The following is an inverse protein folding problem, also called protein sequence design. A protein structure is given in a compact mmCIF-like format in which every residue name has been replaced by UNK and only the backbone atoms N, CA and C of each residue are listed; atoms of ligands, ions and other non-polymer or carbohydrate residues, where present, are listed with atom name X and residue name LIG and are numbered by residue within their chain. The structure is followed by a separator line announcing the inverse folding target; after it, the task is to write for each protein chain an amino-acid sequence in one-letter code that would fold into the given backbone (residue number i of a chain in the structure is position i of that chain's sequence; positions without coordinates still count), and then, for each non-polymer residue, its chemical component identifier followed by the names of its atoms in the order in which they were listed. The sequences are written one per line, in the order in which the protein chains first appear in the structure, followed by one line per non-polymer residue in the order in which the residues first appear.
data_IF_045915453837
#
_entry.id   IF_045915453837
#
_cell.length_a   1.000
_cell.length_b   1.000
_cell.length_c   1.000
_cell.angle_alpha   90.00
_cell.angle_beta   90.00
_cell.angle_gamma   90.00
#
_symmetry.space_group_name_H-M   'P 1'
#
loop_
_entity.id
_entity.type
_entity.pdbx_description
1 polymer ?
#
# COMPACT_ATOMS: atom_id res chain seq x y z
N UNK A 1 5.73 5.62 -16.71
CA UNK A 1 7.27 5.88 -16.09
C UNK A 1 8.12 4.90 -16.72
N UNK A 2 7.54 3.96 -17.12
CA UNK A 2 8.66 2.66 -17.62
C UNK A 2 8.97 3.11 -18.98
N UNK A 3 8.26 3.37 -19.98
CA UNK A 3 8.89 4.08 -21.15
C UNK A 3 10.06 5.59 -20.88
N UNK A 4 9.41 5.62 -19.87
CA UNK A 4 10.60 6.96 -19.98
C UNK A 4 12.61 7.17 -19.22
N UNK A 5 12.28 5.08 -19.33
CA UNK A 5 13.72 4.49 -19.02
C UNK A 5 14.31 3.45 -20.38
N UNK A 6 12.91 3.65 -21.04
CA UNK A 6 13.49 2.86 -22.36
C UNK A 6 13.93 1.21 -21.91
N UNK A 7 13.02 0.95 -20.99
CA UNK A 7 13.00 -0.70 -20.55
C UNK A 7 11.07 -1.26 -21.44
N UNK A 8 11.75 -2.67 -21.18
CA UNK A 8 10.16 -3.19 -22.30
C UNK A 8 9.28 -3.52 -20.89
N UNK A 9 8.11 -2.87 -20.85
CA UNK A 9 6.98 -2.95 -20.01
C UNK A 9 6.51 -4.33 -19.92
N UNK A 10 5.94 -5.31 -19.15
CA UNK A 10 4.96 -6.02 -19.32
C UNK A 10 3.99 -6.04 -18.20
N UNK A 11 2.65 -6.26 -18.34
CA UNK A 11 1.33 -5.94 -17.87
C UNK A 11 1.19 -7.31 -17.56
N UNK A 12 1.49 -7.79 -15.74
CA UNK A 12 1.08 -9.36 -15.29
C UNK A 12 -0.27 -9.24 -14.53
N UNK A 13 -1.37 -9.18 -14.96
CA UNK A 13 -2.77 -9.48 -14.12
C UNK A 13 -2.67 -10.55 -12.23
N UNK A 14 -2.50 -9.91 -11.60
CA UNK A 14 -2.58 -10.77 -10.06
C UNK A 14 -3.96 -10.54 -9.74
N UNK A 15 -4.64 -11.91 -8.89
CA UNK A 15 -5.70 -12.05 -8.86
C UNK A 15 -6.15 -12.22 -6.99
N UNK A 16 -5.62 -11.06 -5.76
CA UNK A 16 -4.92 -11.71 -4.49
C UNK A 16 -6.27 -12.69 -4.26
N UNK A 17 -7.34 -11.61 -4.53
CA UNK A 17 -8.57 -12.38 -3.62
C UNK A 17 -9.02 -14.09 -4.10
N UNK A 18 -8.50 -14.38 -5.46
CA UNK A 18 -8.34 -15.67 -5.45
C UNK A 18 -7.35 -16.62 -4.76
N UNK A 19 -6.25 -16.03 -3.96
CA UNK A 19 -5.79 -16.79 -3.26
C UNK A 19 -6.31 -17.07 -1.65
N UNK A 20 -6.87 -18.07 -1.06
CA UNK A 20 -7.36 -17.82 -0.04
C UNK A 20 -6.83 -17.96 1.29
N UNK A 21 -5.24 -17.87 1.13
CA UNK A 21 -4.57 -17.46 2.21
C UNK A 21 -4.15 -15.97 2.09
N UNK A 22 -4.42 -15.42 0.96
CA UNK A 22 -4.59 -13.73 0.95
C UNK A 22 -5.92 -13.27 1.35
N UNK A 23 -6.94 -13.87 1.10
CA UNK A 23 -8.40 -13.73 0.80
C UNK A 23 -8.92 -13.52 2.45
N UNK A 24 -8.40 -14.14 3.58
CA UNK A 24 -8.62 -14.35 4.83
C UNK A 24 -7.72 -13.55 5.48
N UNK A 25 -7.01 -12.70 4.78
CA UNK A 25 -6.42 -11.72 5.55
C UNK A 25 -5.49 -11.90 6.50
N UNK A 26 -4.85 -13.16 6.64
CA UNK A 26 -4.20 -12.80 8.31
C UNK A 26 -2.95 -12.36 8.31
N UNK A 27 -2.10 -12.37 10.03
CA UNK A 27 -1.31 -11.30 9.87
C UNK A 27 0.06 -11.49 8.79
N UNK A 28 -0.27 -12.82 8.11
CA UNK A 28 0.89 -12.93 7.52
C UNK A 28 0.54 -12.72 6.27
N UNK A 29 -0.35 -12.10 5.89
CA UNK A 29 -1.01 -11.92 4.51
C UNK A 29 -0.25 -11.77 3.28
N UNK A 30 1.18 -10.59 4.18
CA UNK A 30 1.61 -10.15 2.76
C UNK A 30 3.30 -11.15 2.50
N UNK A 31 3.46 -12.28 3.32
CA UNK A 31 4.03 -13.11 2.92
C UNK A 31 3.11 -14.04 2.04
N UNK A 32 1.96 -14.20 2.05
CA UNK A 32 1.02 -15.08 0.60
C UNK A 32 1.17 -14.70 -0.56
N UNK A 33 0.92 -13.20 -0.18
CA UNK A 33 1.07 -12.22 -1.60
C UNK A 33 2.21 -12.10 -2.40
N UNK A 34 3.76 -12.12 -1.38
CA UNK A 34 4.53 -11.86 -2.07
C UNK A 34 5.18 -13.45 -2.68
N UNK A 35 4.29 -14.26 -1.93
CA UNK A 35 5.13 -15.43 -2.56
C UNK A 35 4.39 -16.08 -3.61
N UNK A 36 3.33 -15.75 -4.08
CA UNK A 36 2.20 -16.08 -5.36
C UNK A 36 2.76 -15.42 -6.84
N UNK A 37 2.99 -13.43 -5.80
CA UNK A 37 3.32 -12.39 -7.14
C UNK A 37 4.79 -13.15 -7.29
N UNK A 38 5.56 -13.53 -6.56
CA UNK A 38 7.18 -13.39 -7.23
C UNK A 38 6.87 -14.93 -8.01
N UNK A 39 6.66 -15.95 -7.56
CA UNK A 39 6.26 -17.81 -8.21
C UNK A 39 6.20 -17.18 -9.65
N UNK A 40 5.01 -16.59 -9.70
CA UNK A 40 4.57 -15.93 -11.29
C UNK A 40 5.57 -15.16 -12.11
N UNK A 41 6.10 -14.24 -11.33
CA UNK A 41 7.51 -13.39 -11.86
C UNK A 41 8.44 -14.12 -11.87
N UNK A 42 8.78 -15.26 -11.35
CA UNK A 42 10.08 -16.27 -11.76
C UNK A 42 9.80 -16.64 -13.03
N UNK A 43 8.41 -17.26 -13.26
CA UNK A 43 8.12 -18.29 -13.90
C UNK A 43 8.06 -17.18 -15.96
N UNK A 44 7.86 -15.87 -15.51
CA UNK A 44 7.93 -15.40 -16.37
C UNK A 44 9.46 -15.00 -16.68
N UNK A 45 10.44 -14.32 -15.96
CA UNK A 45 11.48 -14.16 -15.69
C UNK A 45 12.60 -15.60 -16.50
N UNK A 46 12.16 -16.41 -16.42
CA UNK A 46 12.70 -17.93 -16.73
C UNK A 46 12.57 -18.05 -18.21
N UNK A 47 11.12 -18.11 -19.03
CA UNK A 47 10.65 -17.75 -19.94
C UNK A 47 11.02 -17.05 -21.43
N UNK A 48 11.84 -15.72 -20.20
CA UNK A 48 12.12 -14.60 -21.12
C UNK A 48 13.98 -14.35 -21.14
N UNK A 49 14.24 -15.63 -20.56
CA UNK A 49 16.05 -15.96 -20.49
C UNK A 49 16.64 -15.27 -19.38
N UNK A 50 15.90 -14.47 -18.39
CA UNK A 50 16.08 -13.62 -17.29
C UNK A 50 16.81 -14.50 -16.23
N UNK A 51 18.11 -13.84 -15.88
CA UNK A 51 19.12 -14.71 -14.78
C UNK A 51 18.28 -14.34 -13.20
N UNK A 52 17.83 -12.94 -13.30
CA UNK A 52 17.57 -12.78 -11.42
C UNK A 52 16.04 -12.19 -11.53
N UNK A 53 15.62 -12.10 -10.33
CA UNK A 53 14.53 -11.18 -10.30
C UNK A 53 14.88 -10.60 -9.25
N UNK A 54 14.62 -8.96 -9.42
CA UNK A 54 14.93 -7.87 -8.32
C UNK A 54 13.59 -7.40 -7.49
N UNK A 55 13.87 -6.57 -6.48
CA UNK A 55 12.59 -6.08 -5.81
C UNK A 55 13.12 -4.90 -5.19
N UNK A 56 12.28 -3.64 -4.99
CA UNK A 56 13.16 -2.17 -4.17
C UNK A 56 12.92 -2.56 -2.55
N UNK A 57 12.99 -3.74 -1.98
CA UNK A 57 13.31 -3.24 -0.52
C UNK A 57 14.46 -3.00 0.01
N UNK A 58 14.75 -1.90 0.84
CA UNK A 58 15.50 -1.21 1.41
C UNK A 58 16.35 -1.34 3.19
N UNK A 59 17.60 -0.96 3.81
CA UNK A 59 17.46 -0.66 5.08
C UNK A 59 16.43 -0.55 5.97
N UNK A 60 15.32 0.41 5.59
CA UNK A 60 14.07 0.69 6.74
C UNK A 60 13.97 -0.39 6.82
N UNK A 61 13.69 -1.27 5.86
CA UNK A 61 12.60 -2.44 5.97
C UNK A 61 13.10 -3.45 6.56
N UNK A 62 13.88 -3.83 7.30
CA UNK A 62 14.74 -4.12 8.27
C UNK A 62 13.80 -4.41 9.58
N UNK A 63 13.38 -3.18 10.26
CA UNK A 63 13.10 -2.77 11.06
C UNK A 63 11.20 -2.63 11.61
N UNK A 64 10.87 -3.47 10.47
CA UNK A 64 9.41 -3.33 10.55
C UNK A 64 9.13 -4.84 10.17
N UNK A 65 7.25 -4.98 11.02
CA UNK A 65 7.08 -6.88 10.53
C UNK A 65 6.79 -6.63 9.25
N UNK A 66 7.51 -7.23 8.49
CA UNK A 66 7.76 -7.47 6.65
C UNK A 66 7.88 -9.04 6.55
N UNK A 67 6.83 -10.08 6.55
CA UNK A 67 7.21 -11.19 6.35
C UNK A 67 7.06 -11.16 4.41
N UNK A 68 7.10 -10.34 3.76
CA UNK A 68 6.86 -10.78 2.49
C UNK A 68 8.97 -10.27 1.82
N UNK A 69 9.31 -10.26 2.93
CA UNK A 69 10.83 -10.37 2.85
C UNK A 69 11.38 -11.92 2.83
N UNK A 70 10.99 -12.39 3.92
CA UNK A 70 11.14 -13.99 3.96
C UNK A 70 10.36 -14.94 2.72
N UNK A 71 9.43 -14.20 1.92
CA UNK A 71 8.93 -14.99 0.71
C UNK A 71 10.17 -14.64 -0.71
N UNK A 72 10.57 -12.86 -0.31
CA UNK A 72 11.45 -13.41 -1.63
C UNK A 72 12.91 -13.64 -1.46
N UNK A 73 13.29 -13.92 0.03
CA UNK A 73 14.72 -14.72 0.45
C UNK A 73 14.68 -15.94 0.22
N UNK A 74 13.01 -16.77 0.31
CA UNK A 74 12.46 -18.34 -0.07
C UNK A 74 12.88 -18.41 -1.22
N UNK A 75 12.44 -17.30 -2.05
CA UNK A 75 12.50 -17.34 -3.50
C UNK A 75 13.48 -17.17 -4.34
N UNK A 76 14.48 -16.56 -3.44
CA UNK A 76 15.76 -16.15 -4.09
C UNK A 76 15.26 -14.70 -4.90
N UNK A 77 14.38 -13.93 -4.79
CA UNK A 77 14.82 -12.76 -5.04
C UNK A 77 15.45 -11.93 -4.51
N UNK A 78 16.31 -11.08 -5.35
CA UNK A 78 17.33 -9.98 -4.60
C UNK A 78 16.68 -8.68 -4.42
N UNK A 79 17.57 -8.24 -3.64
CA UNK A 79 17.11 -6.81 -3.03
C UNK A 79 18.46 -5.40 -3.50
N UNK A 80 18.24 -5.47 -4.67
CA UNK A 80 19.84 -4.27 -4.37
C UNK A 80 20.19 -3.49 -3.64
N UNK A 81 19.03 -2.71 -3.26
CA UNK A 81 19.13 -1.55 -2.28
C UNK A 81 19.12 -1.90 -1.04
N UNK A 82 18.56 -3.22 -0.44
CA UNK A 82 19.02 -3.57 0.62
C UNK A 82 20.35 -4.19 0.84
N UNK A 83 20.66 -4.88 -0.21
CA UNK A 83 22.09 -5.56 -0.25
C UNK A 83 23.35 -4.60 -0.30
N UNK A 84 23.18 -3.29 -0.51
CA UNK A 84 23.95 -2.22 -0.69
C UNK A 84 23.96 -1.49 0.11
N UNK A 85 22.87 -1.57 1.51
CA UNK A 85 22.78 -0.95 2.82
C UNK A 85 22.19 0.24 2.24
N UNK A 86 21.25 0.40 1.72
CA UNK A 86 20.75 2.01 1.29
C UNK A 86 19.17 1.74 1.86
N UNK A 87 19.28 3.38 2.80
CA UNK A 87 18.27 3.62 3.11
C UNK A 87 16.98 4.37 2.21
N UNK A 88 15.78 4.66 2.29
CA UNK A 88 14.94 5.97 1.86
C UNK A 88 15.39 6.79 1.61
N UNK A 89 16.48 7.00 2.92
CA UNK A 89 16.63 8.81 2.36
C UNK A 89 17.95 8.53 1.20
N UNK A 90 18.46 7.38 0.90
CA UNK A 90 19.66 7.53 0.24
C UNK A 90 18.94 7.84 -1.14
N UNK A 91 17.78 6.67 -1.17
CA UNK A 91 17.46 6.29 -2.75
C UNK A 91 16.54 7.73 -3.01
N UNK A 92 15.78 7.98 -2.26
CA UNK A 92 15.54 9.39 -2.80
C UNK A 92 16.49 10.60 -2.75
N UNK A 93 17.64 10.44 -2.62
CA UNK A 93 18.25 11.22 -2.88
C UNK A 93 19.42 11.22 -4.21
N UNK A 94 19.72 10.09 -4.08
CA UNK A 94 19.85 9.10 -6.14
C UNK A 94 19.00 9.40 -6.64
N UNK A 95 17.56 9.52 -6.29
CA UNK A 95 16.62 9.48 -7.12
C UNK A 95 16.33 10.48 -8.02
N UNK A 96 16.48 12.14 -7.05
CA UNK A 96 17.08 13.53 -7.72
C UNK A 96 17.55 14.12 -8.01
N UNK A 97 18.75 13.04 -7.66
CA UNK A 97 19.91 13.38 -8.79
C UNK A 97 19.96 13.10 -10.26
N UNK A 98 19.27 11.38 -10.18
CA UNK A 98 19.15 11.12 -11.25
C UNK A 98 18.20 11.73 -11.89
N UNK A 99 17.53 12.87 -11.47
CA UNK A 99 16.18 13.67 -12.36
C UNK A 99 14.46 12.97 -12.31
N UNK A 100 14.38 12.00 -11.75
CA UNK A 100 13.06 11.22 -11.63
C UNK A 100 12.21 11.72 -10.63
N UNK A 101 11.32 11.93 -11.12
CA UNK A 101 9.92 12.42 -10.70
C UNK A 101 9.29 11.94 -9.89
N UNK A 102 9.38 10.67 -9.40
CA UNK A 102 9.25 10.11 -8.37
C UNK A 102 10.13 10.04 -6.89
N UNK A 103 10.89 11.26 -6.74
CA UNK A 103 11.84 11.02 -5.48
C UNK A 103 11.09 11.44 -4.54
N UNK A 104 10.03 12.23 -4.22
CA UNK A 104 9.25 12.63 -3.10
C UNK A 104 7.83 12.07 -3.16
N UNK A 105 7.68 10.81 -4.36
CA UNK A 105 6.51 9.82 -3.84
C UNK A 105 6.01 9.48 -2.85
N UNK A 106 4.76 9.41 -1.90
CA UNK A 106 4.61 9.10 -0.63
C UNK A 106 4.46 7.19 -0.64
N UNK A 107 4.96 6.58 0.03
CA UNK A 107 4.79 5.18 0.55
C UNK A 107 3.46 4.75 -0.03
N UNK A 108 2.89 4.14 -1.19
CA UNK A 108 1.97 3.45 -1.26
C UNK A 108 1.41 2.09 -0.80
N UNK A 109 0.95 2.02 0.27
CA UNK A 109 0.51 0.45 1.09
C UNK A 109 -0.70 0.03 0.16
N UNK A 110 -1.15 -1.21 -0.07
CA UNK A 110 -2.09 -2.00 -0.05
C UNK A 110 -3.24 -1.69 0.60
N UNK A 111 -4.51 -1.78 -0.03
CA UNK A 111 -5.57 -1.35 -0.28
C UNK A 111 -6.09 -2.43 1.27
N UNK A 112 -5.18 -3.82 1.21
CA UNK A 112 -6.16 -4.60 2.25
C UNK A 112 -5.01 -4.03 3.65
N UNK A 113 -4.36 -3.18 3.30
CA UNK A 113 -3.92 -2.83 4.48
C UNK A 113 -4.86 -2.12 5.80
N UNK A 114 -6.19 -1.37 4.82
CA UNK A 114 -7.21 -0.71 5.41
C UNK A 114 -7.93 -1.70 6.23
N UNK A 115 -8.11 -3.02 5.75
CA UNK A 115 -8.95 -3.98 6.71
C UNK A 115 -7.90 -4.43 7.36
N UNK A 116 -8.50 -4.80 8.70
CA UNK A 116 -8.32 -5.32 10.13
C UNK A 116 -7.77 -6.55 9.81
N UNK A 117 -6.81 -7.11 10.42
CA UNK A 117 -6.31 -8.91 10.11
C UNK A 117 -7.26 -9.76 10.81
N UNK A 118 -7.41 -10.80 10.23
CA UNK A 118 -8.28 -11.75 10.30
C UNK A 118 -10.06 -11.59 9.93
N UNK A 119 -10.21 -10.12 8.90
CA UNK A 119 -11.38 -9.85 8.14
C UNK A 119 -11.32 -10.27 6.94
N UNK A 120 -12.02 -11.07 6.63
CA UNK A 120 -11.80 -11.38 4.96
C UNK A 120 -12.08 -10.04 4.40
N UNK A 121 -10.89 -10.43 3.19
CA UNK A 121 -10.84 -9.26 2.03
C UNK A 121 -11.69 -9.73 1.34
N UNK A 122 -13.03 -8.84 0.68
CA UNK A 122 -13.76 -9.17 -0.16
C UNK A 122 -13.58 -7.81 -1.40
N UNK A 123 -13.93 -7.98 -2.43
CA UNK A 123 -14.19 -7.19 -3.61
C UNK A 123 -14.71 -5.55 -3.21
N UNK A 124 -16.02 -5.97 -2.51
CA UNK A 124 -16.88 -4.86 -2.16
C UNK A 124 -15.72 -4.05 -1.05
N UNK A 125 -15.08 -5.05 0.03
CA UNK A 125 -14.64 -4.03 1.02
C UNK A 125 -13.55 -3.06 0.59
N UNK A 126 -12.28 -3.74 -0.42
CA UNK A 126 -11.77 -2.83 -1.18
C UNK A 126 -12.10 -1.80 -2.19
N UNK A 127 -12.90 -1.98 -3.01
CA UNK A 127 -13.79 -0.92 -3.56
C UNK A 127 -14.38 -0.14 -2.67
N UNK A 128 -14.95 -0.17 -1.52
CA UNK A 128 -15.76 0.69 -0.73
C UNK A 128 -14.58 1.93 -0.57
N UNK A 129 -13.63 1.05 0.40
CA UNK A 129 -12.45 1.93 0.64
C UNK A 129 -11.57 2.76 -0.54
N UNK A 130 -11.18 2.08 -1.64
CA UNK A 130 -10.70 2.52 -2.98
C UNK A 130 -11.36 4.22 -2.77
N UNK A 131 -12.79 3.70 -3.16
CA UNK A 131 -13.73 4.71 -3.30
C UNK A 131 -13.37 6.10 -2.56
N UNK A 132 -13.40 6.12 -1.35
CA UNK A 132 -13.59 6.46 0.17
C UNK A 132 -12.68 7.28 -0.20
N UNK A 133 -11.16 6.64 -0.10
CA UNK A 133 -9.51 7.59 0.03
C UNK A 133 -9.69 8.43 -1.60
N UNK A 134 -10.34 7.73 -2.31
CA UNK A 134 -10.31 8.76 -3.65
C UNK A 134 -11.33 10.23 -3.45
N UNK A 135 -12.59 9.63 -3.34
CA UNK A 135 -13.37 11.00 -2.80
C UNK A 135 -12.23 11.85 -1.48
N UNK A 136 -11.43 11.51 -0.65
CA UNK A 136 -11.08 12.24 -0.02
C UNK A 136 -10.17 12.85 -0.88
N UNK A 137 -8.92 11.98 -1.35
CA UNK A 137 -7.77 13.02 -2.06
C UNK A 137 -8.06 14.23 -2.73
N UNK A 138 -9.43 13.92 -3.64
CA UNK A 138 -10.02 14.39 -4.83
C UNK A 138 -10.85 16.07 -3.79
N UNK A 139 -11.46 15.73 -3.00
CA UNK A 139 -12.01 16.50 -2.62
C UNK A 139 -11.45 17.66 -1.58
N UNK A 140 -10.55 17.00 -0.92
CA UNK A 140 -9.57 17.84 -0.10
C UNK A 140 -8.16 18.42 -0.71
N UNK A 141 -7.65 17.35 -1.63
CA UNK A 141 -5.98 17.81 -2.22
C UNK A 141 -5.52 16.91 -0.81
N UNK A 142 -5.73 16.29 0.02
CA UNK A 142 -5.07 15.26 0.60
C UNK A 142 -3.76 14.88 0.17
N UNK A 143 -2.90 14.86 0.78
CA UNK A 143 -1.39 13.68 0.08
C UNK A 143 -1.73 12.45 0.77
N UNK A 144 -2.09 12.55 2.19
CA UNK A 144 -1.85 11.39 2.98
C UNK A 144 -3.49 11.03 3.38
N UNK A 145 -4.18 10.31 2.86
CA UNK A 145 -5.44 9.44 3.64
C UNK A 145 -5.21 8.20 3.78
N UNK A 146 -5.79 7.56 4.97
CA UNK A 146 -5.90 5.77 4.97
C UNK A 146 -7.83 6.24 5.18
N UNK A 147 -8.23 5.29 4.64
CA UNK A 147 -9.82 5.02 5.56
C UNK A 147 -10.02 3.63 6.25
N UNK A 148 -9.15 3.05 7.19
CA UNK A 148 -9.54 2.25 7.48
C UNK A 148 -11.16 1.61 7.82
N UNK A 149 -11.37 -0.11 7.30
CA UNK A 149 -12.58 -0.27 7.09
C UNK A 149 -12.73 -0.90 8.33
N UNK A 150 -13.65 -0.46 9.43
CA UNK A 150 -14.00 -1.33 10.92
C UNK A 150 -15.59 -1.58 10.72
N UNK A 151 -15.68 -1.92 9.51
CA UNK A 151 -17.23 -1.69 8.74
C UNK A 151 -18.41 -2.07 10.08
N UNK A 152 -19.26 -1.40 10.38
CA UNK A 152 -19.56 -0.15 9.50
C UNK A 152 -19.22 1.07 9.62
N UNK A 153 -18.04 1.19 10.75
CA UNK A 153 -16.90 2.82 10.62
C UNK A 153 -15.96 2.29 9.34
N UNK A 154 -16.17 3.93 8.80
CA UNK A 154 -15.25 4.48 8.83
C UNK A 154 -14.05 5.24 9.60
N UNK A 155 -12.88 5.03 9.68
CA UNK A 155 -11.76 5.41 10.45
C UNK A 155 -11.41 5.74 9.57
N UNK A 156 -10.99 6.97 9.40
CA UNK A 156 -10.25 8.20 8.53
C UNK A 156 -8.75 8.80 9.61
N UNK A 157 -7.56 8.44 8.83
CA UNK A 157 -6.25 8.91 8.99
C UNK A 157 -5.80 9.93 8.32
N UNK A 158 -5.49 10.79 8.28
CA UNK A 158 -4.92 12.19 7.85
C UNK A 158 -3.44 12.82 8.07
N UNK A 159 -3.04 13.27 7.71
CA UNK A 159 -1.57 14.95 8.42
C UNK A 159 -2.41 15.24 9.53
N UNK A 160 -1.56 15.42 10.41
CA UNK A 160 -1.95 16.21 11.59
C UNK A 160 -2.30 17.91 11.20
N UNK A 161 -1.57 18.20 10.79
CA UNK A 161 -1.65 19.48 9.35
C UNK A 161 -3.06 19.55 8.67
N UNK A 162 -3.92 18.52 8.12
CA UNK A 162 -4.59 18.21 7.62
C UNK A 162 -6.47 18.59 8.48
N UNK A 163 -5.90 17.77 9.90
CA UNK A 163 -7.08 17.55 10.42
C UNK A 163 -7.88 18.91 10.80
N UNK A 164 -7.27 20.23 11.27
CA UNK A 164 -8.43 21.26 11.02
C UNK A 164 -9.50 21.27 9.66
N UNK A 165 -8.84 21.15 8.37
CA UNK A 165 -9.21 21.04 7.44
C UNK A 165 -10.48 19.97 7.61
N UNK A 166 -10.12 18.87 7.92
CA UNK A 166 -10.86 17.47 7.84
C UNK A 166 -12.59 17.91 8.47
N UNK A 167 -12.06 18.64 9.70
CA UNK A 167 -13.17 18.66 10.47
C UNK A 167 -14.10 20.52 10.51
N UNK A 168 -13.69 20.92 9.50
CA UNK A 168 -14.59 22.31 8.78
C UNK A 168 -16.12 21.91 8.67
N UNK A 169 -16.73 22.76 9.39
CA UNK A 169 -17.99 22.57 9.04
C UNK A 169 -18.70 21.78 7.58
N UNK A 170 -18.33 22.72 6.95
CA UNK A 170 -18.94 22.11 5.36
C UNK A 170 -18.15 20.93 5.27
N UNK A 171 -16.85 20.60 5.14
CA UNK A 171 -16.12 19.62 4.75
C UNK A 171 -17.10 18.44 5.75
N UNK A 172 -16.66 18.59 6.81
CA UNK A 172 -17.13 17.29 7.68
C UNK A 172 -18.78 16.67 6.97
N UNK A 173 -19.83 18.05 6.48
CA UNK A 173 -20.84 17.52 6.19
C UNK A 173 -20.63 16.13 4.69
N UNK A 174 -19.66 17.20 3.87
CA UNK A 174 -19.49 16.23 2.59
C UNK A 174 -19.03 15.05 2.89
N UNK A 175 -18.68 15.03 3.69
CA UNK A 175 -17.44 13.75 3.70
C UNK A 175 -18.65 12.80 4.05
N UNK A 176 -19.58 12.97 5.50
CA UNK A 176 -20.17 11.98 6.22
C UNK A 176 -21.18 12.10 5.09
N UNK A 177 -21.63 12.64 4.71
CA UNK A 177 -22.54 12.42 3.47
C UNK A 177 -21.94 11.62 2.08
N UNK A 178 -20.85 11.78 1.55
CA UNK A 178 -20.37 10.60 0.47
C UNK A 178 -20.06 9.32 1.20
N UNK A 179 -19.27 9.03 2.16
CA UNK A 179 -18.97 7.92 3.14
C UNK A 179 -20.15 6.98 3.26
N UNK A 180 -21.16 7.95 3.79
CA UNK A 180 -22.58 7.05 3.98
C UNK A 180 -22.62 6.29 2.69
N UNK A 181 -23.39 6.87 1.45
CA UNK A 181 -23.32 6.49 0.26
C UNK A 181 -22.33 5.61 0.15
N UNK A 182 -21.37 5.23 0.20
CA UNK A 182 -20.88 4.06 -0.11
C UNK A 182 -21.13 3.18 1.34
N UNK A 183 -22.11 2.76 2.00
CA UNK A 183 -22.56 1.82 2.87
C UNK A 183 -21.64 1.86 4.45
N UNK A 184 -21.21 3.08 4.81
CA UNK A 184 -20.63 3.56 6.38
C UNK A 184 -21.65 3.72 6.93
N UNK A 185 -21.92 3.38 8.30
CA UNK A 185 -22.73 3.99 8.98
C UNK A 185 -22.56 5.14 10.11
N UNK A 186 -21.12 5.03 10.22
CA UNK A 186 -20.37 6.05 10.96
C UNK A 186 -18.55 6.36 10.26
N UNK A 187 -18.85 7.90 10.38
CA UNK A 187 -17.30 7.84 10.03
C UNK A 187 -16.66 8.94 11.38
N UNK A 188 -15.69 8.27 11.35
CA UNK A 188 -14.14 8.69 13.04
C UNK A 188 -13.21 9.21 11.79
N UNK A 189 -12.63 10.48 12.89
CA UNK A 189 -11.66 10.97 12.33
C UNK A 189 -10.79 10.56 13.18
N UNK A 190 -9.42 9.59 13.19
CA UNK A 190 -8.37 8.98 13.74
C UNK A 190 -7.61 10.54 14.67
N UNK A 191 -7.63 10.57 16.23
CA UNK A 191 -7.28 11.69 16.73
C UNK A 191 -5.58 11.92 16.73
N UNK A 192 -4.81 10.35 16.49
CA UNK A 192 -3.61 10.60 16.28
C UNK A 192 -3.28 10.78 15.08
N UNK A 193 -3.72 11.20 14.29
CA UNK A 193 -3.75 11.21 12.41
C UNK A 193 -3.22 10.10 11.61
N UNK A 194 -2.13 10.01 10.65
CA UNK A 194 -1.76 9.65 10.04
C UNK A 194 -0.25 8.94 10.51
N UNK A 195 -0.31 7.78 10.59
CA UNK A 195 1.10 6.81 10.94
C UNK A 195 1.56 5.62 10.29
N UNK A 196 2.66 5.39 9.94
CA UNK A 196 2.94 4.43 9.44
C UNK A 196 3.23 3.12 10.48
N UNK A 197 3.07 2.06 9.87
CA UNK A 197 2.87 0.83 10.37
C UNK A 197 1.05 0.41 11.45
N UNK A 198 0.60 1.55 11.30
CA UNK A 198 -0.40 1.66 12.64
C UNK A 198 -1.09 0.47 12.84
N UNK A 199 -1.15 -0.92 11.88
CA UNK A 199 -1.64 -2.05 11.82
C UNK A 199 -0.66 -2.73 12.15
N UNK A 200 0.45 -3.52 11.91
CA UNK A 200 0.98 -4.14 12.22
C UNK A 200 0.92 -4.41 14.32
N UNK A 201 0.97 -6.36 13.91
CA UNK A 201 1.04 -6.32 15.28
C UNK A 201 2.37 -6.06 15.96
N UNK A 202 2.29 -5.89 17.66
CA UNK A 202 3.13 -5.78 18.45
C UNK A 202 3.73 -6.56 18.59
#
# INVERSE_FOLDING_TARGET
MAHLFGVRHIEVSFRALDVPAIAANPPDRCYHCKRAMFTRLLEIARAEGMAVLVHGANLDDLGDYRPGLRAAEELGVRAPFLEAGLTKADIRALSRELGLPTWDQPSMACLASRIPYGTPLTREALERVDAAETYLREALGLRQVRVRDHFPVARVEVDGEDIPRFIAPEVRIAIVHHLRGLGYRYVALDLEGFRSGSLNPP
#
